data_IF_035946425329
#
_entry.id   IF_035946425329
#
_cell.length_a   1.000
_cell.length_b   1.000
_cell.length_c   1.000
_cell.angle_alpha   90.00
_cell.angle_beta   90.00
_cell.angle_gamma   90.00
#
_symmetry.space_group_name_H-M   'P 1'
#
loop_
_entity.id
_entity.type
_entity.pdbx_description
1 polymer ?
#
# COMPACT_ATOMS: atom_id res chain seq x y z
N UNK A 1 -3.92 16.19 -3.98
CA UNK A 1 -3.76 14.56 -3.34
C UNK A 1 -4.70 14.65 -2.92
N UNK A 2 -6.04 13.89 -2.67
CA UNK A 2 -7.05 12.96 -1.48
C UNK A 2 -6.40 12.46 -0.55
N UNK A 3 -6.33 13.48 1.11
CA UNK A 3 -6.11 13.16 2.47
C UNK A 3 -6.11 11.72 2.77
N UNK A 4 -5.94 11.50 3.77
CA UNK A 4 -6.54 9.85 4.39
C UNK A 4 -5.73 10.22 6.03
N UNK A 5 -7.35 9.51 7.03
CA UNK A 5 -7.34 9.38 8.20
C UNK A 5 -7.14 7.85 8.59
N UNK A 6 -6.03 7.54 9.45
CA UNK A 6 -6.40 6.22 10.02
C UNK A 6 -7.58 5.84 11.09
N UNK A 7 -7.84 5.11 11.22
CA UNK A 7 -8.37 4.85 12.63
C UNK A 7 -8.68 5.48 13.54
N UNK A 8 -7.23 4.92 14.02
CA UNK A 8 -6.15 5.96 15.17
C UNK A 8 -6.40 7.10 15.15
N UNK A 9 -5.71 7.68 14.15
CA UNK A 9 -6.01 9.16 13.69
C UNK A 9 -7.36 10.18 14.47
N UNK A 10 -8.54 8.95 13.39
CA UNK A 10 -9.78 9.17 13.86
C UNK A 10 -10.74 8.94 15.32
N UNK A 11 -9.84 8.54 15.90
CA UNK A 11 -10.48 7.83 17.55
C UNK A 11 -11.11 6.92 17.48
N UNK A 12 -11.17 6.18 16.44
CA UNK A 12 -12.47 4.95 16.48
C UNK A 12 -11.53 3.75 17.34
N UNK A 13 -12.93 3.11 17.90
CA UNK A 13 -12.62 2.10 18.82
C UNK A 13 -12.64 1.02 18.46
N UNK A 14 -11.64 0.02 18.83
CA UNK A 14 -11.63 -1.85 17.94
C UNK A 14 -13.08 -2.03 17.32
N UNK A 15 -12.69 -3.06 16.82
CA UNK A 15 -13.82 -3.72 16.30
C UNK A 15 -14.29 -5.12 16.94
N UNK A 16 -15.27 -5.19 17.73
CA UNK A 16 -15.70 -6.23 18.07
C UNK A 16 -15.28 -7.80 17.36
N UNK A 17 -15.50 -7.52 15.96
CA UNK A 17 -14.87 -8.79 15.15
C UNK A 17 -14.77 -8.25 13.56
N UNK A 18 -13.77 -9.29 13.15
CA UNK A 18 -13.46 -8.84 11.70
C UNK A 18 -13.95 -9.57 10.72
N UNK A 19 -14.27 -9.54 9.53
CA UNK A 19 -15.10 -10.78 8.85
C UNK A 19 -14.50 -10.55 7.26
N UNK A 20 -13.84 -11.20 6.73
CA UNK A 20 -12.76 -11.60 5.65
C UNK A 20 -13.48 -11.60 4.70
N UNK A 21 -14.36 -12.68 4.83
CA UNK A 21 -14.95 -13.33 3.68
C UNK A 21 -15.88 -12.27 2.95
N UNK A 22 -15.64 -12.18 1.91
CA UNK A 22 -15.65 -11.14 0.71
C UNK A 22 -15.71 -11.71 -0.59
N UNK A 23 -16.39 -11.42 -1.57
CA UNK A 23 -15.63 -11.09 -2.97
C UNK A 23 -16.51 -10.38 -3.41
N UNK A 24 -15.83 -9.08 -3.59
CA UNK A 24 -16.65 -7.76 -3.58
C UNK A 24 -16.16 -7.65 -5.77
N UNK A 25 -16.24 -8.90 -6.67
CA UNK A 25 -16.01 -8.52 -7.88
C UNK A 25 -17.27 -7.52 -8.54
N UNK A 26 -18.41 -7.40 -7.71
CA UNK A 26 -19.65 -6.36 -8.64
C UNK A 26 -19.23 -4.65 -7.71
N UNK A 27 -18.24 -4.99 -7.51
CA UNK A 27 -17.41 -3.51 -7.38
C UNK A 27 -17.77 -2.87 -5.69
N UNK A 28 -17.75 -1.50 -6.19
CA UNK A 28 -18.15 -0.20 -4.99
C UNK A 28 -19.72 0.02 -4.37
N UNK A 29 -20.50 0.42 -3.58
CA UNK A 29 -21.39 0.87 -3.49
C UNK A 29 -21.37 2.28 -2.32
N UNK A 30 -21.40 3.31 -3.06
CA UNK A 30 -22.01 4.54 -2.46
C UNK A 30 -23.06 4.88 -2.11
N UNK A 31 -23.04 5.81 -0.56
CA UNK A 31 -23.69 6.04 0.45
C UNK A 31 -23.50 7.11 1.26
N UNK A 32 -24.61 8.21 1.79
CA UNK A 32 -24.15 9.63 2.15
C UNK A 32 -24.98 9.02 3.87
N UNK A 33 -24.99 9.99 4.61
CA UNK A 33 -24.82 9.93 6.02
C UNK A 33 -26.30 10.41 6.20
N UNK A 34 -27.46 10.01 5.76
CA UNK A 34 -28.89 10.31 5.61
C UNK A 34 -29.26 11.60 5.83
N UNK A 35 -30.60 11.86 6.49
CA UNK A 35 -30.99 12.86 6.17
C UNK A 35 -30.53 14.20 7.08
N UNK A 36 -30.84 15.34 6.61
CA UNK A 36 -30.07 16.80 7.53
C UNK A 36 -28.58 16.95 6.87
N UNK A 37 -28.24 18.10 7.72
CA UNK A 37 -27.05 18.21 7.09
C UNK A 37 -25.19 18.21 7.77
N UNK A 38 -25.10 17.23 7.38
CA UNK A 38 -23.70 16.72 7.65
C UNK A 38 -22.11 17.58 7.31
N UNK A 39 -22.35 18.62 6.29
CA UNK A 39 -21.39 18.94 6.32
C UNK A 39 -20.34 19.77 7.32
N UNK A 40 -19.34 20.44 7.51
CA UNK A 40 -18.90 20.87 8.33
C UNK A 40 -17.46 21.82 8.27
N UNK A 41 -17.30 22.87 8.62
CA UNK A 41 -16.57 24.00 8.53
C UNK A 41 -14.96 22.73 8.71
N UNK A 42 -15.30 22.65 9.94
CA UNK A 42 -13.39 21.98 10.25
C UNK A 42 -13.37 20.40 9.81
N UNK A 43 -12.36 19.86 9.35
CA UNK A 43 -12.56 18.34 9.08
C UNK A 43 -12.08 17.56 10.42
N UNK A 44 -11.74 18.40 11.59
CA UNK A 44 -11.90 17.47 13.10
C UNK A 44 -13.16 17.62 13.25
N UNK A 45 -14.48 18.20 12.80
CA UNK A 45 -15.91 17.61 13.01
C UNK A 45 -16.09 16.60 12.23
N UNK A 46 -15.63 16.25 11.20
CA UNK A 46 -15.88 14.79 10.24
C UNK A 46 -15.25 13.70 11.35
N UNK A 47 -14.38 14.12 11.44
CA UNK A 47 -13.70 12.81 12.24
C UNK A 47 -14.52 12.42 13.48
N UNK A 48 -15.38 13.62 13.95
CA UNK A 48 -16.26 13.47 15.37
C UNK A 48 -17.60 12.93 14.79
N UNK A 49 -18.25 13.12 13.66
CA UNK A 49 -18.92 12.66 12.93
C UNK A 49 -18.77 10.90 12.57
N UNK A 50 -17.81 10.99 12.04
CA UNK A 50 -17.33 9.52 11.74
C UNK A 50 -17.18 8.34 13.03
N UNK A 51 -16.85 8.94 14.44
CA UNK A 51 -16.99 8.01 15.41
C UNK A 51 -17.81 8.07 16.16
N UNK A 52 -19.24 9.47 15.91
CA UNK A 52 -20.06 9.22 16.56
C UNK A 52 -21.31 8.05 15.69
N UNK A 53 -21.36 8.17 14.24
CA UNK A 53 -21.68 6.78 13.44
C UNK A 53 -21.00 5.56 13.69
N UNK A 54 -19.83 5.10 14.24
CA UNK A 54 -19.38 4.06 15.09
C UNK A 54 -20.16 3.77 16.41
N UNK A 55 -19.95 4.81 17.17
CA UNK A 55 -20.89 4.44 18.15
C UNK A 55 -22.00 4.54 18.25
N UNK A 56 -22.89 4.95 17.59
CA UNK A 56 -24.36 4.55 17.05
C UNK A 56 -24.41 2.96 16.16
N UNK A 57 -23.24 2.25 15.97
CA UNK A 57 -23.32 1.23 15.55
C UNK A 57 -23.11 -0.07 15.80
N UNK A 58 -22.08 0.35 17.19
CA UNK A 58 -22.00 -0.27 18.29
C UNK A 58 -22.92 -0.45 19.22
N UNK A 59 -23.83 0.77 19.31
CA UNK A 59 -24.68 0.84 20.77
C UNK A 59 -25.22 -0.26 21.17
N UNK A 60 -25.66 -0.86 22.27
CA UNK A 60 -26.57 -1.79 22.68
C UNK A 60 -27.62 -1.82 22.24
N UNK A 61 -28.36 -2.90 21.64
CA UNK A 61 -30.02 -3.01 21.08
C UNK A 61 -29.62 -1.50 19.95
N UNK A 62 -28.76 -1.81 19.22
CA UNK A 62 -28.91 -1.51 17.68
C UNK A 62 -29.16 -3.08 16.99
N UNK A 63 -30.40 -2.83 16.41
CA UNK A 63 -30.98 -4.14 15.64
C UNK A 63 -30.08 -4.68 14.58
N UNK A 64 -28.90 -4.33 14.15
CA UNK A 64 -28.07 -4.74 12.81
C UNK A 64 -26.85 -5.47 13.97
N UNK A 65 -26.69 -5.50 15.03
CA UNK A 65 -25.67 -6.04 16.19
C UNK A 65 -24.52 -5.33 15.62
N UNK A 66 -24.13 -4.21 14.73
CA UNK A 66 -22.56 -4.53 14.06
C UNK A 66 -21.79 -4.61 14.65
N UNK A 67 -20.42 -5.31 14.10
CA UNK A 67 -19.33 -5.63 14.93
C UNK A 67 -18.70 -4.47 14.61
N UNK A 68 -19.10 -2.95 14.04
CA UNK A 68 -17.44 -2.04 14.19
C UNK A 68 -18.78 -1.07 13.25
N UNK A 69 -18.27 0.43 12.67
CA UNK A 69 -19.06 0.98 11.56
C UNK A 69 -19.45 0.20 10.76
N UNK A 70 -20.58 0.76 9.91
CA UNK A 70 -20.97 -0.65 8.92
C UNK A 70 -20.29 -0.17 7.66
N UNK A 71 -20.01 0.69 7.43
CA UNK A 71 -19.29 1.39 6.16
C UNK A 71 -17.05 0.72 5.69
N UNK A 72 -16.97 0.42 4.43
CA UNK A 72 -15.63 -0.16 4.56
C UNK A 72 -14.69 1.36 4.27
N UNK A 73 -15.30 2.53 4.02
CA UNK A 73 -14.82 3.59 4.27
C UNK A 73 -15.45 4.60 4.28
N UNK A 74 -15.20 6.08 4.70
CA UNK A 74 -15.63 6.78 4.79
C UNK A 74 -14.81 7.77 4.25
N UNK A 75 -15.48 9.23 3.71
CA UNK A 75 -15.21 10.48 2.75
C UNK A 75 -15.54 11.50 3.57
N UNK A 76 -15.10 12.81 2.99
CA UNK A 76 -15.89 13.76 3.91
C UNK A 76 -15.63 14.88 2.44
N UNK A 77 -16.07 16.15 2.44
CA UNK A 77 -15.67 17.09 1.32
C UNK A 77 -14.48 18.05 1.23
N UNK A 78 -13.57 18.06 2.14
CA UNK A 78 -12.64 18.17 2.67
C UNK A 78 -11.52 17.46 1.68
N UNK A 79 -11.97 16.76 0.84
CA UNK A 79 -11.11 15.61 -0.23
C UNK A 79 -10.19 14.94 1.09
N UNK A 80 -10.93 14.15 1.60
CA UNK A 80 -10.04 12.90 2.62
C UNK A 80 -11.19 11.87 3.08
N UNK A 81 -10.11 10.59 3.16
CA UNK A 81 -10.83 9.25 3.27
C UNK A 81 -10.58 9.07 4.91
N UNK A 82 -11.71 8.41 5.02
CA UNK A 82 -11.58 8.26 6.47
C UNK A 82 -11.67 6.72 6.41
N UNK A 83 -10.98 6.07 7.36
CA UNK A 83 -11.29 4.22 7.81
C UNK A 83 -12.12 3.90 8.31
N UNK A 84 -12.72 3.13 7.74
CA UNK A 84 -13.93 2.14 8.84
C UNK A 84 -13.44 0.68 8.64
N UNK A 85 -14.35 -0.45 8.21
CA UNK A 85 -13.44 -1.19 8.23
C UNK A 85 -12.61 -2.09 7.62
N UNK A 86 -12.41 -1.45 6.09
CA UNK A 86 -11.05 -1.30 5.82
C UNK A 86 -10.30 -0.07 5.96
N UNK A 87 -9.18 -0.58 6.43
CA UNK A 87 -8.13 0.16 6.37
C UNK A 87 -6.96 0.05 5.45
N UNK A 88 -6.11 0.65 5.46
CA UNK A 88 -4.16 0.59 4.90
C UNK A 88 -4.41 -0.95 4.96
N UNK A 89 -3.65 -1.30 5.67
CA UNK A 89 -3.28 -1.96 6.30
C UNK A 89 -4.16 -3.93 6.30
N UNK A 90 -5.34 -3.37 6.26
CA UNK A 90 -6.49 -4.64 6.43
C UNK A 90 -7.31 -3.72 5.15
N UNK A 91 -7.26 -3.97 4.15
CA UNK A 91 -8.18 -3.67 2.83
C UNK A 91 -9.61 -4.50 2.63
N UNK A 92 -8.69 -5.77 2.70
CA UNK A 92 -10.01 -6.58 2.18
C UNK A 92 -11.18 -6.78 3.59
N UNK A 93 -12.43 -6.53 3.51
CA UNK A 93 -13.24 -6.70 5.13
C UNK A 93 -14.35 -6.53 4.24
N UNK A 94 -15.41 -7.60 4.98
CA UNK A 94 -16.95 -7.29 4.46
C UNK A 94 -17.35 -6.08 5.47
N UNK A 95 -18.28 -5.22 4.83
CA UNK A 95 -19.14 -4.30 5.43
C UNK A 95 -20.11 -4.66 5.82
N UNK A 96 -21.18 -3.65 5.96
CA UNK A 96 -22.42 -3.74 6.59
C UNK A 96 -23.57 -3.17 6.33
N UNK A 97 -23.58 -2.13 5.55
CA UNK A 97 -24.12 -1.32 4.88
C UNK A 97 -25.07 -1.28 3.50
N UNK A 98 -24.60 -2.54 2.70
CA UNK A 98 -25.48 -2.52 1.65
C UNK A 98 -26.85 -3.48 1.78
N UNK A 99 -27.47 -3.62 2.49
CA UNK A 99 -28.97 -4.15 3.20
C UNK A 99 -29.00 -4.83 3.63
N UNK A 100 -28.18 -6.41 3.26
CA UNK A 100 -28.19 -7.42 3.47
C UNK A 100 -26.92 -8.70 3.44
N UNK A 101 -26.93 -9.67 3.60
CA UNK A 101 -25.47 -10.06 4.06
C UNK A 101 -25.03 -10.06 2.68
N UNK A 102 -25.57 -11.23 1.39
CA UNK A 102 -25.15 -11.47 0.21
C UNK A 102 -24.78 -10.19 -0.41
N UNK A 103 -25.57 -9.12 -0.40
CA UNK A 103 -25.12 -7.36 -1.29
C UNK A 103 -23.45 -7.13 -0.07
N UNK A 104 -23.60 -7.50 1.11
CA UNK A 104 -22.38 -6.79 1.89
C UNK A 104 -21.34 -8.09 1.45
N UNK A 105 -21.36 -9.18 1.00
CA UNK A 105 -20.39 -9.66 0.13
C UNK A 105 -20.09 -10.08 -1.15
N UNK A 106 -20.84 -8.69 -1.42
CA UNK A 106 -19.97 -9.19 -3.04
C UNK A 106 -20.09 -8.01 -3.51
N UNK A 107 -20.10 -6.45 -2.57
CA UNK A 107 -19.75 -5.07 -3.15
C UNK A 107 -19.22 -4.74 -1.55
N UNK A 108 -18.68 -3.99 -1.85
CA UNK A 108 -17.58 -2.91 -0.63
C UNK A 108 -18.71 -1.40 -0.71
N UNK A 109 -18.22 -1.05 0.37
CA UNK A 109 -19.19 0.44 0.80
C UNK A 109 -18.86 1.39 1.20
N UNK A 110 -18.87 2.76 0.80
CA UNK A 110 -18.04 4.17 1.18
C UNK A 110 -19.34 4.89 1.34
N UNK A 111 -19.07 5.62 2.47
CA UNK A 111 -19.93 7.05 3.27
C UNK A 111 -19.77 8.27 2.99
N UNK A 112 -20.16 9.08 2.55
CA UNK A 112 -20.04 10.46 2.84
C UNK A 112 -20.45 11.17 4.18
N UNK A 113 -19.57 12.13 4.53
CA UNK A 113 -20.23 12.70 5.72
C UNK A 113 -20.82 14.12 4.67
N UNK A 114 -21.70 13.56 4.27
CA UNK A 114 -22.86 14.44 3.42
C UNK A 114 -24.57 13.77 3.72
N UNK A 115 -25.55 14.76 3.67
CA UNK A 115 -27.13 14.32 3.85
C UNK A 115 -27.77 14.70 2.88
N UNK A 116 -28.85 14.96 2.83
CA UNK A 116 -30.28 15.39 2.27
C UNK A 116 -29.81 16.68 2.09
N UNK A 117 -29.73 17.30 3.45
CA UNK A 117 -29.58 19.05 3.60
C UNK A 117 -28.71 19.56 3.40
N UNK A 118 -27.31 18.60 2.43
CA UNK A 118 -26.01 19.74 1.83
C UNK A 118 -26.26 20.03 0.53
N UNK A 119 -26.93 19.89 -0.04
CA UNK A 119 -27.34 20.21 -1.49
C UNK A 119 -26.63 19.76 -2.52
N UNK A 120 -26.27 19.93 -3.48
CA UNK A 120 -24.98 19.40 -4.50
C UNK A 120 -23.71 19.44 -3.87
N UNK A 121 -22.95 17.63 -3.88
CA UNK A 121 -22.02 17.39 -3.36
C UNK A 121 -20.64 18.45 -4.58
N UNK A 122 -19.65 19.11 -3.56
CA UNK A 122 -18.26 19.22 -4.37
C UNK A 122 -17.72 18.99 -4.79
N UNK A 123 -16.94 19.28 -6.03
CA UNK A 123 -15.46 18.40 -6.66
C UNK A 123 -14.55 17.38 -5.29
N UNK A 124 -14.52 18.32 -4.13
CA UNK A 124 -13.71 17.47 -2.99
C UNK A 124 -14.35 16.17 -2.75
N UNK A 125 -15.82 16.66 -2.43
CA UNK A 125 -16.39 15.18 -2.06
C UNK A 125 -16.28 13.66 -2.85
N UNK A 126 -16.73 14.81 -4.20
CA UNK A 126 -16.76 13.49 -5.56
C UNK A 126 -15.33 13.11 -5.92
N UNK A 127 -13.93 13.32 -5.44
CA UNK A 127 -12.47 13.08 -5.56
C UNK A 127 -12.27 11.81 -4.22
N UNK A 128 -13.04 12.48 -3.25
CA UNK A 128 -12.56 11.43 -2.20
C UNK A 128 -13.18 10.26 -2.42
N UNK A 129 -14.34 9.86 -3.24
CA UNK A 129 -15.29 8.79 -3.50
C UNK A 129 -14.51 7.86 -4.34
N UNK A 130 -14.10 8.91 -5.27
CA UNK A 130 -13.10 8.72 -6.91
C UNK A 130 -11.82 7.34 -6.05
N UNK A 131 -11.25 8.32 -5.08
CA UNK A 131 -10.16 8.05 -4.51
C UNK A 131 -10.43 6.57 -3.38
N UNK A 132 -11.03 6.77 -2.71
CA UNK A 132 -11.58 5.75 -2.05
C UNK A 132 -11.65 4.38 -2.70
N UNK A 133 -12.55 4.45 -4.04
CA UNK A 133 -13.06 3.71 -5.04
C UNK A 133 -11.71 3.11 -5.55
N UNK A 134 -10.81 3.85 -5.89
CA UNK A 134 -9.72 3.08 -6.49
C UNK A 134 -8.91 2.72 -5.56
N UNK A 135 -8.35 2.93 -4.25
CA UNK A 135 -7.99 1.99 -3.75
C UNK A 135 -8.78 0.51 -3.03
N UNK A 136 -10.06 0.79 -3.09
CA UNK A 136 -10.85 -0.88 -2.98
C UNK A 136 -10.44 -1.07 -4.19
N UNK A 137 -10.24 -0.92 -5.39
CA UNK A 137 -10.33 -1.90 -6.58
C UNK A 137 -8.41 -1.87 -6.65
N UNK A 138 -7.72 -1.07 -6.33
CA UNK A 138 -6.25 -1.80 -6.26
C UNK A 138 -5.73 -2.50 -4.84
N UNK A 139 -6.38 -2.57 -3.50
CA UNK A 139 -5.63 -3.08 -2.22
C UNK A 139 -6.93 -3.97 -2.13
N UNK A 140 -8.44 -4.51 -2.20
CA UNK A 140 -9.23 -5.02 -1.90
C UNK A 140 -9.90 -5.58 -3.08
N UNK A 141 -9.42 -5.78 -4.12
CA UNK A 141 -9.80 -6.92 -5.06
C UNK A 141 -11.40 -5.95 -5.45
N UNK A 142 -11.80 -4.77 -5.19
CA UNK A 142 -13.11 -4.60 -5.94
C UNK A 142 -13.45 -4.87 -6.89
N UNK A 143 -14.29 -4.94 -7.94
CA UNK A 143 -14.62 -4.81 -9.49
C UNK A 143 -14.93 -3.62 -9.42
N UNK A 144 -15.16 -3.43 -10.93
CA UNK A 144 -15.51 -1.86 -11.32
C UNK A 144 -16.54 -1.73 -11.46
N UNK A 145 -18.02 -2.30 -10.85
CA UNK A 145 -19.13 -1.66 -10.92
C UNK A 145 -19.27 -0.62 -9.31
N UNK A 146 -20.15 0.79 -9.73
CA UNK A 146 -20.47 1.80 -9.39
C UNK A 146 -21.62 1.56 -9.10
N UNK A 147 -22.37 1.98 -7.53
CA UNK A 147 -23.98 1.54 -7.66
C UNK A 147 -23.93 3.19 -6.71
N UNK A 148 -25.20 3.33 -6.31
CA UNK A 148 -25.67 3.73 -5.02
C UNK A 148 -26.31 2.64 -4.26
N UNK A 149 -26.51 2.92 -2.79
CA UNK A 149 -26.85 1.97 -2.06
C UNK A 149 -28.74 1.83 -2.07
N UNK A 150 -29.49 3.28 -2.92
CA UNK A 150 -30.72 2.84 -3.52
C UNK A 150 -30.87 1.61 -4.76
N UNK A 151 -29.96 1.22 -5.41
CA UNK A 151 -29.36 0.15 -6.48
C UNK A 151 -29.83 -0.94 -5.52
N UNK A 152 -29.28 -1.27 -4.29
CA UNK A 152 -29.39 -1.91 -3.62
C UNK A 152 -30.13 -2.69 -2.64
N UNK A 153 -30.70 -1.07 -2.43
CA UNK A 153 -31.84 -1.48 -1.04
C UNK A 153 -33.03 -0.43 -0.78
N UNK A 154 -34.64 -0.68 -0.85
CA UNK A 154 -35.28 0.70 -0.57
C UNK A 154 -34.53 1.39 0.01
N UNK A 155 -34.16 2.71 -0.18
CA UNK A 155 -33.67 4.18 0.38
C UNK A 155 -33.73 4.86 -0.56
N UNK A 156 -33.57 5.84 0.03
CA UNK A 156 -32.69 7.14 -0.56
C UNK A 156 -31.47 7.64 -0.70
N UNK A 157 -30.93 6.98 0.47
CA UNK A 157 -29.45 6.87 -0.01
C UNK A 157 -29.15 6.47 -1.46
N UNK A 158 -27.85 7.36 -1.91
CA UNK A 158 -27.12 8.25 -1.32
C UNK A 158 -27.16 10.03 -1.70
N UNK A 159 -29.06 9.76 -2.03
CA UNK A 159 -29.29 11.12 -1.86
C UNK A 159 -29.31 11.55 -3.67
N UNK A 160 -29.99 12.52 -4.37
CA UNK A 160 -30.50 12.58 -5.29
C UNK A 160 -28.85 13.28 -6.02
N UNK A 161 -28.28 14.30 -5.70
CA UNK A 161 -27.60 14.59 -6.46
C UNK A 161 -26.19 13.62 -6.56
N UNK A 162 -25.66 13.34 -5.61
CA UNK A 162 -25.13 11.87 -5.63
C UNK A 162 -25.40 10.52 -6.64
N UNK A 163 -26.38 10.24 -6.70
CA UNK A 163 -26.90 9.23 -7.32
C UNK A 163 -27.10 9.62 -9.12
N UNK A 164 -27.85 11.15 -9.30
CA UNK A 164 -26.87 11.25 -10.28
C UNK A 164 -25.69 11.34 -11.11
N UNK A 165 -24.67 12.06 -10.11
CA UNK A 165 -23.58 11.50 -10.82
C UNK A 165 -23.21 10.28 -11.15
N UNK A 166 -23.93 9.36 -10.05
CA UNK A 166 -23.18 7.56 -9.96
C UNK A 166 -23.78 7.62 -11.53
N UNK A 167 -24.89 7.88 -12.28
CA UNK A 167 -25.65 7.21 -13.09
C UNK A 167 -25.48 7.65 -14.53
N UNK A 168 -24.20 9.18 -13.82
CA UNK A 168 -23.28 9.76 -15.52
C UNK A 168 -22.08 8.80 -15.31
N UNK A 169 -21.72 7.80 -14.92
CA UNK A 169 -20.43 7.35 -14.72
C UNK A 169 -19.28 8.02 -13.26
N UNK A 170 -20.06 8.35 -12.21
CA UNK A 170 -18.94 9.10 -11.75
C UNK A 170 -17.44 9.92 -12.50
N UNK A 171 -18.18 10.79 -12.87
CA UNK A 171 -16.82 11.19 -13.73
C UNK A 171 -16.79 12.57 -13.04
N UNK A 172 -14.96 12.49 -13.44
CA UNK A 172 -14.06 13.00 -12.35
C UNK A 172 -14.26 14.44 -12.56
N UNK A 173 -14.25 15.26 -11.42
CA UNK A 173 -14.74 16.48 -11.03
C UNK A 173 -13.68 17.55 -11.76
N UNK A 174 -14.05 18.72 -12.80
CA UNK A 174 -12.69 19.60 -13.35
C UNK A 174 -12.54 18.98 -14.46
N UNK A 175 -12.92 18.13 -15.11
CA UNK A 175 -11.98 17.80 -16.59
C UNK A 175 -13.55 18.40 -17.53
N UNK A 176 -13.39 18.92 -18.71
CA UNK A 176 -13.70 18.88 -19.48
C UNK A 176 -14.24 17.99 -20.51
N UNK A 177 -15.54 17.02 -20.41
CA UNK A 177 -15.99 15.96 -20.43
C UNK A 177 -14.87 14.65 -21.05
N UNK A 178 -14.57 14.31 -20.21
CA UNK A 178 -14.28 12.76 -20.57
C UNK A 178 -15.34 12.20 -21.01
N UNK A 179 -15.81 12.84 -22.39
CA UNK A 179 -16.59 11.48 -23.20
C UNK A 179 -15.67 10.66 -23.35
N UNK A 180 -15.42 9.40 -22.90
CA UNK A 180 -14.92 8.23 -22.77
C UNK A 180 -13.82 8.58 -24.17
N UNK A 181 -12.48 8.60 -24.43
CA UNK A 181 -12.10 8.84 -25.40
C UNK A 181 -12.46 7.95 -26.79
N UNK A 182 -12.79 8.46 -27.93
CA UNK A 182 -14.14 8.24 -28.70
C UNK A 182 -13.64 7.07 -28.71
N UNK A 183 -14.25 5.81 -28.53
CA UNK A 183 -14.08 4.07 -28.33
C UNK A 183 -13.01 4.23 -30.14
N UNK A 184 -11.71 4.41 -29.86
CA UNK A 184 -10.76 4.02 -30.61
C UNK A 184 -10.72 2.43 -30.70
N UNK A 185 -11.23 2.27 -31.33
CA UNK A 185 -10.88 1.03 -31.91
C UNK A 185 -9.52 1.08 -32.69
N UNK A 186 -8.55 0.73 -31.79
CA UNK A 186 -7.13 1.40 -31.52
C UNK A 186 -6.63 -0.29 -31.24
N UNK A 187 -6.71 -1.26 -31.87
CA UNK A 187 -5.66 -2.48 -31.85
C UNK A 187 -5.45 -3.20 -30.81
N UNK A 188 -6.01 -2.38 -29.49
CA UNK A 188 -5.38 -3.87 -28.26
C UNK A 188 -6.47 -4.57 -28.10
N UNK A 189 -5.61 -6.04 -28.13
CA UNK A 189 -6.54 -6.93 -28.31
C UNK A 189 -6.93 -7.22 -26.91
N UNK A 190 -7.69 -7.59 -26.26
CA UNK A 190 -8.00 -8.05 -24.84
C UNK A 190 -6.84 -8.72 -24.09
N UNK A 191 -5.91 -9.44 -24.76
CA UNK A 191 -4.76 -10.01 -24.07
C UNK A 191 -3.42 -8.81 -23.70
N UNK A 192 -3.46 -7.58 -24.71
CA UNK A 192 -2.62 -6.43 -24.50
C UNK A 192 -3.08 -5.68 -23.55
N UNK A 193 -4.50 -5.17 -22.97
CA UNK A 193 -5.19 -4.61 -22.19
C UNK A 193 -4.73 -5.10 -21.15
N UNK A 194 -5.24 -6.43 -20.98
CA UNK A 194 -4.73 -7.18 -19.52
C UNK A 194 -3.59 -7.05 -19.21
N UNK A 195 -2.08 -7.35 -20.32
CA UNK A 195 -1.12 -7.09 -20.03
C UNK A 195 -0.74 -5.38 -19.37
N UNK A 196 -1.09 -4.92 -19.62
CA UNK A 196 -0.82 -3.62 -19.58
C UNK A 196 -0.93 -3.04 -17.84
N UNK A 197 -2.27 -4.06 -17.84
CA UNK A 197 -2.62 -3.73 -16.24
C UNK A 197 -1.77 -4.32 -15.52
N UNK A 198 -1.66 -6.18 -15.84
CA UNK A 198 -0.43 -6.66 -15.02
C UNK A 198 0.32 -6.34 -14.74
N UNK A 199 1.36 -5.54 -15.82
CA UNK A 199 2.67 -4.82 -15.73
C UNK A 199 2.57 -3.49 -14.73
N UNK A 200 1.33 -2.97 -15.05
CA UNK A 200 1.09 -1.74 -14.33
C UNK A 200 1.25 -1.81 -12.33
N UNK A 201 0.14 -3.27 -12.09
CA UNK A 201 0.44 -4.09 -11.01
C UNK A 201 1.41 -4.25 -10.45
N UNK A 202 2.59 -4.66 -10.94
CA UNK A 202 3.68 -5.18 -10.95
C UNK A 202 4.38 -3.93 -10.69
N UNK A 203 4.48 -2.74 -11.19
CA UNK A 203 5.04 -1.61 -11.10
C UNK A 203 4.61 -0.73 -9.71
N UNK A 204 3.51 -0.81 -9.48
CA UNK A 204 2.45 -0.08 -8.23
C UNK A 204 3.24 -1.20 -6.65
N UNK A 205 3.61 -2.33 -6.98
CA UNK A 205 3.31 -3.49 -6.19
C UNK A 205 5.03 -3.54 -5.18
N UNK A 206 5.94 -3.35 -6.55
CA UNK A 206 7.25 -3.00 -6.39
C UNK A 206 7.53 -1.51 -5.91
N UNK A 207 6.96 -0.51 -6.50
CA UNK A 207 7.02 0.60 -5.42
C UNK A 207 6.54 1.09 -4.30
N UNK A 208 5.35 -0.24 -3.86
CA UNK A 208 4.94 -0.62 -2.15
C UNK A 208 5.69 -1.55 -1.55
N UNK A 209 6.93 -1.57 -2.32
CA UNK A 209 8.09 -2.01 -1.51
C UNK A 209 9.23 -1.50 -1.17
N UNK A 210 9.12 -0.49 -2.03
CA UNK A 210 10.51 0.45 -1.66
C UNK A 210 10.27 1.75 -0.86
N UNK A 211 8.56 1.78 -0.25
CA UNK A 211 8.35 3.23 0.48
C UNK A 211 9.01 2.60 1.88
N UNK A 212 9.64 4.20 1.65
CA UNK A 212 10.50 3.91 3.59
C UNK A 212 10.00 3.51 5.01
N UNK A 213 10.45 2.79 5.34
CA UNK A 213 9.53 1.80 6.66
C UNK A 213 9.68 2.80 7.83
N UNK A 214 8.72 3.15 8.40
CA UNK A 214 8.54 3.98 9.50
C UNK A 214 9.27 3.58 10.52
N UNK A 215 10.54 4.08 11.06
CA UNK A 215 11.21 4.03 12.25
C UNK A 215 10.32 4.16 13.43
N UNK A 216 10.30 2.65 14.67
CA UNK A 216 9.99 2.97 15.91
C UNK A 216 8.25 2.24 16.25
N UNK A 217 8.66 0.78 16.47
CA UNK A 217 8.03 0.19 17.59
C UNK A 217 8.21 -1.26 17.56
N UNK A 218 8.87 -1.63 17.85
CA UNK A 218 9.19 -3.36 18.26
C UNK A 218 9.56 -4.67 17.35
N UNK A 219 10.11 -5.78 17.99
CA UNK A 219 10.42 -6.99 16.84
C UNK A 219 9.56 -7.42 16.20
N UNK A 220 7.74 -7.20 16.51
CA UNK A 220 7.13 -7.80 15.93
C UNK A 220 6.85 -7.20 14.88
N UNK A 221 6.41 -5.50 14.74
CA UNK A 221 6.57 -4.29 13.28
C UNK A 221 7.73 -5.27 12.02
N UNK A 222 8.69 -5.24 12.63
CA UNK A 222 9.74 -5.85 11.34
C UNK A 222 10.42 -7.16 11.16
N UNK A 223 9.69 -8.03 11.60
CA UNK A 223 9.01 -9.60 11.35
C UNK A 223 7.71 -9.71 10.84
N UNK A 224 6.66 -8.89 10.52
CA UNK A 224 5.25 -8.42 10.02
C UNK A 224 5.76 -7.81 8.85
N UNK A 225 6.44 -6.35 8.98
CA UNK A 225 7.00 -6.24 7.76
C UNK A 225 7.93 -6.40 7.09
N UNK A 226 8.79 -7.86 7.10
CA UNK A 226 9.59 -8.67 6.51
C UNK A 226 8.67 -9.91 6.15
N UNK A 227 8.04 -10.66 6.82
CA UNK A 227 6.97 -11.67 5.91
C UNK A 227 6.05 -11.00 5.46
N UNK A 228 5.62 -9.97 5.47
CA UNK A 228 4.33 -9.33 4.45
C UNK A 228 5.45 -9.02 3.36
N UNK A 229 6.74 -7.90 3.38
CA UNK A 229 7.46 -8.02 2.18
C UNK A 229 8.21 -8.73 1.18
N UNK A 230 8.07 -10.27 1.82
CA UNK A 230 8.82 -11.05 1.34
C UNK A 230 7.27 -11.82 0.46
N UNK A 231 6.04 -12.23 1.03
CA UNK A 231 5.01 -12.70 0.77
C UNK A 231 4.90 -11.30 -0.75
N UNK A 232 4.85 -10.17 -0.84
CA UNK A 232 4.41 -9.52 -1.59
C UNK A 232 5.52 -9.71 -2.39
N UNK A 233 6.70 -9.55 -2.19
CA UNK A 233 8.16 -9.91 -3.50
C UNK A 233 8.21 -10.88 -4.08
N UNK A 234 7.95 -11.76 -3.29
CA UNK A 234 7.33 -13.53 -3.80
C UNK A 234 6.12 -14.14 -4.51
N UNK A 235 5.21 -12.95 -4.36
CA UNK A 235 3.98 -12.94 -5.19
C UNK A 235 3.97 -12.03 -6.84
N UNK A 236 4.70 -11.08 -6.65
CA UNK A 236 5.35 -10.37 -7.31
C UNK A 236 6.25 -11.06 -8.26
N UNK A 237 7.28 -12.02 -7.87
CA UNK A 237 8.35 -12.58 -8.36
C UNK A 237 7.63 -13.77 -9.49
N UNK A 238 6.68 -14.71 -8.84
CA UNK A 238 5.51 -15.39 -9.18
C UNK A 238 4.92 -15.13 -10.83
N UNK A 239 4.02 -14.07 -10.28
CA UNK A 239 3.02 -13.18 -10.89
C UNK A 239 4.42 -12.39 -12.37
N UNK A 240 5.84 -12.21 -11.77
CA UNK A 240 6.40 -11.73 -13.41
C UNK A 240 6.72 -12.93 -13.99
N UNK A 241 7.50 -14.40 -13.10
CA UNK A 241 7.97 -15.26 -13.89
C UNK A 241 6.89 -15.72 -14.80
N UNK A 242 5.39 -15.97 -14.21
CA UNK A 242 4.65 -16.02 -15.31
C UNK A 242 3.94 -15.22 -16.69
N UNK A 243 4.49 -14.31 -16.06
CA UNK A 243 4.50 -13.12 -17.61
C UNK A 243 5.32 -13.40 -18.31
N UNK A 244 6.60 -13.95 -17.87
CA UNK A 244 8.02 -13.68 -18.22
C UNK A 244 7.80 -14.79 -19.54
N UNK A 245 7.05 -16.22 -18.97
CA UNK A 245 6.88 -17.23 -20.01
C UNK A 245 5.81 -16.95 -21.38
N UNK A 246 5.37 -15.93 -21.09
CA UNK A 246 4.16 -15.54 -21.76
C UNK A 246 4.76 -14.54 -23.03
N UNK A 247 5.39 -13.93 -22.64
CA UNK A 247 6.12 -12.82 -23.21
C UNK A 247 7.00 -12.58 -23.77
N UNK A 248 8.36 -13.43 -23.30
CA UNK A 248 9.47 -13.49 -23.49
C UNK A 248 10.27 -13.00 -24.83
N UNK A 249 9.84 -13.95 -25.66
CA UNK A 249 10.40 -13.64 -27.30
C UNK A 249 9.06 -12.43 -28.20
N UNK A 250 8.33 -11.57 -27.44
CA UNK A 250 7.67 -10.42 -28.29
C UNK A 250 8.51 -9.07 -28.17
N UNK A 251 8.40 -8.60 -29.20
CA UNK A 251 9.08 -7.54 -29.74
C UNK A 251 8.15 -6.06 -29.18
N UNK A 252 8.38 -4.99 -28.28
CA UNK A 252 7.62 -3.65 -27.65
C UNK A 252 7.48 -2.85 -29.01
N UNK A 253 6.60 -2.60 -30.25
CA UNK A 253 7.14 -1.97 -31.24
C UNK A 253 7.77 -0.32 -31.23
N UNK A 254 6.75 0.25 -30.11
CA UNK A 254 7.26 1.47 -29.56
C UNK A 254 8.44 1.81 -29.32
N UNK A 255 8.95 0.83 -28.73
CA UNK A 255 10.38 1.08 -27.80
C UNK A 255 11.66 -0.28 -28.07
N UNK A 256 11.20 -0.82 -29.97
CA UNK A 256 11.79 -1.99 -30.23
C UNK A 256 13.32 -2.42 -29.71
N UNK A 257 12.65 -3.03 -28.73
CA UNK A 257 12.77 -3.75 -27.31
C UNK A 257 11.89 -5.38 -27.23
N UNK A 258 13.02 -6.36 -26.74
CA UNK A 258 12.31 -7.39 -26.83
C UNK A 258 11.17 -7.44 -25.12
N UNK A 259 10.32 -7.67 -25.01
CA UNK A 259 9.43 -8.00 -23.87
C UNK A 259 10.02 -8.43 -22.86
N UNK A 260 10.93 -10.14 -22.80
CA UNK A 260 11.17 -10.52 -22.25
C UNK A 260 12.62 -9.50 -21.15
N UNK A 261 13.28 -8.79 -22.52
CA UNK A 261 14.31 -8.04 -22.01
C UNK A 261 14.31 -6.81 -21.14
N UNK A 262 12.96 -6.29 -21.06
CA UNK A 262 11.96 -5.33 -20.44
C UNK A 262 11.50 -5.77 -18.59
N UNK A 263 10.90 -7.10 -19.17
CA UNK A 263 10.86 -7.82 -17.60
C UNK A 263 11.68 -8.08 -17.01
N UNK A 264 13.53 -8.50 -17.69
CA UNK A 264 14.46 -9.14 -16.88
C UNK A 264 14.82 -7.53 -16.10
N UNK A 265 14.81 -6.06 -16.70
CA UNK A 265 14.81 -5.39 -16.17
C UNK A 265 14.09 -4.83 -14.47
N UNK A 266 12.89 -5.19 -14.98
CA UNK A 266 11.23 -5.27 -14.09
C UNK A 266 12.05 -6.29 -13.25
N UNK A 267 12.58 -7.63 -13.05
CA UNK A 267 12.86 -8.33 -12.40
C UNK A 267 14.06 -8.01 -11.57
N UNK A 268 14.91 -7.27 -12.23
CA UNK A 268 16.47 -6.96 -11.70
C UNK A 268 16.01 -5.82 -10.15
N UNK A 269 15.33 -4.92 -11.33
CA UNK A 269 14.54 -3.83 -9.75
C UNK A 269 14.27 -5.00 -8.76
N UNK A 270 13.60 -5.61 -8.80
CA UNK A 270 12.67 -6.01 -7.41
C UNK A 270 12.52 -7.28 -6.76
N UNK A 271 14.44 -7.27 -7.24
CA UNK A 271 15.05 -8.93 -6.24
C UNK A 271 16.03 -8.48 -5.46
N UNK A 272 16.41 -8.09 -3.85
CA UNK A 272 17.19 -8.19 -3.56
C UNK A 272 17.93 -9.19 -2.63
N UNK A 273 18.24 -10.14 -3.16
CA UNK A 273 18.74 -11.70 -2.99
C UNK A 273 20.19 -11.33 -3.21
N UNK A 274 20.78 -12.31 -2.64
CA UNK A 274 22.28 -12.39 -2.46
C UNK A 274 22.92 -12.91 -4.23
N UNK A 275 22.22 -13.62 -5.04
CA UNK A 275 22.45 -14.40 -6.27
C UNK A 275 22.76 -13.06 -7.46
N UNK A 276 22.65 -11.49 -7.15
CA UNK A 276 22.98 -10.66 -8.41
C UNK A 276 24.14 -10.40 -8.22
N UNK A 277 25.34 -11.28 -9.05
CA UNK A 277 26.70 -10.15 -9.55
C UNK A 277 26.86 -8.96 -9.24
N UNK A 278 27.94 -8.38 -9.19
CA UNK A 278 27.98 -6.82 -9.09
C UNK A 278 27.51 -6.38 -10.48
N UNK A 279 27.74 -7.09 -11.43
CA UNK A 279 27.71 -6.70 -12.81
C UNK A 279 26.27 -6.36 -13.25
N UNK A 280 25.29 -7.33 -12.77
CA UNK A 280 23.93 -6.84 -13.07
C UNK A 280 23.30 -5.57 -12.06
N UNK A 281 23.90 -5.15 -10.78
CA UNK A 281 23.85 -3.70 -10.43
C UNK A 281 23.97 -2.71 -11.02
N UNK A 282 25.32 -2.76 -11.58
CA UNK A 282 26.02 -1.70 -12.81
C UNK A 282 25.09 -1.78 -13.93
N UNK A 283 24.71 -2.86 -14.31
CA UNK A 283 23.71 -3.00 -15.69
C UNK A 283 22.05 -2.33 -15.45
N UNK A 284 22.01 -1.67 -14.13
CA UNK A 284 20.57 -1.40 -14.10
C UNK A 284 20.28 -0.11 -14.10
N UNK A 285 21.73 0.28 -13.08
CA UNK A 285 22.30 1.67 -13.14
C UNK A 285 22.52 2.51 -15.06
N UNK A 286 23.10 1.15 -15.42
CA UNK A 286 23.74 1.93 -16.60
C UNK A 286 22.14 2.17 -17.59
N UNK A 287 21.39 1.06 -17.72
CA UNK A 287 19.55 1.18 -18.17
C UNK A 287 19.16 2.41 -17.55
N UNK A 288 19.03 2.74 -16.35
CA UNK A 288 18.38 4.08 -15.75
C UNK A 288 18.98 5.41 -16.41
N UNK A 289 20.19 5.43 -16.62
CA UNK A 289 20.57 6.27 -17.74
C UNK A 289 20.00 6.76 -18.87
N UNK A 290 19.82 5.35 -19.46
CA UNK A 290 19.66 5.03 -21.23
C UNK A 290 17.98 5.65 -20.94
N UNK A 291 17.11 5.01 -20.49
CA UNK A 291 15.90 5.84 -20.23
C UNK A 291 15.53 7.30 -20.17
N UNK A 292 16.65 7.75 -19.18
CA UNK A 292 16.53 9.33 -18.87
C UNK A 292 17.14 10.43 -20.39
N UNK A 293 18.04 9.23 -21.10
CA UNK A 293 18.53 10.14 -22.56
C UNK A 293 17.65 10.12 -23.24
N UNK A 294 16.41 8.91 -23.32
CA UNK A 294 15.55 8.72 -24.09
C UNK A 294 14.78 9.12 -23.85
N UNK A 295 14.26 9.78 -22.77
CA UNK A 295 13.28 10.75 -22.08
C UNK A 295 13.22 12.47 -22.20
N UNK A 296 14.69 12.12 -22.60
CA UNK A 296 15.22 13.35 -22.97
C UNK A 296 14.98 14.03 -24.46
N UNK A 297 15.44 13.00 -24.75
CA UNK A 297 15.67 13.07 -26.71
C UNK A 297 13.60 13.33 -27.20
N UNK A 298 13.01 12.58 -26.11
CA UNK A 298 11.63 12.60 -26.33
C UNK A 298 10.75 13.81 -25.84
N UNK A 299 11.45 14.69 -25.27
CA UNK A 299 10.85 16.39 -24.45
C UNK A 299 11.36 16.97 -25.29
N UNK A 300 12.57 16.99 -26.06
CA UNK A 300 13.46 17.84 -26.59
C UNK A 300 12.53 17.42 -28.72
N UNK A 301 12.23 16.56 -28.48
CA UNK A 301 11.28 16.50 -29.95
C UNK A 301 9.89 17.17 -30.08
N UNK A 302 9.12 16.98 -28.60
CA UNK A 302 8.24 17.56 -28.31
C UNK A 302 7.86 19.26 -28.21
N UNK A 303 9.70 19.86 -27.68
CA UNK A 303 9.43 21.31 -28.45
C UNK A 303 8.35 22.48 -27.75
N UNK A 304 8.34 22.56 -26.40
CA UNK A 304 7.48 23.05 -25.37
C UNK A 304 8.91 24.20 -24.85
N UNK A 305 8.41 25.33 -24.47
CA UNK A 305 9.49 26.44 -23.84
C UNK A 305 9.87 26.30 -22.25
N UNK A 306 8.75 25.38 -21.82
CA UNK A 306 9.25 24.81 -20.37
C UNK A 306 10.22 23.26 -20.28
N UNK A 307 10.29 22.63 -21.53
CA UNK A 307 11.17 21.54 -21.48
C UNK A 307 12.60 21.69 -20.33
N UNK A 308 13.15 22.46 -20.97
CA UNK A 308 14.43 22.22 -19.92
C UNK A 308 14.32 22.29 -18.72
N UNK A 309 13.46 23.27 -18.00
CA UNK A 309 12.66 22.74 -16.34
C UNK A 309 12.39 21.73 -16.04
N UNK A 310 11.51 21.13 -16.97
CA UNK A 310 11.28 19.63 -16.81
C UNK A 310 12.38 18.80 -16.90
N UNK A 311 13.36 19.17 -17.76
CA UNK A 311 14.32 18.21 -17.71
C UNK A 311 15.67 18.41 -16.15
N UNK A 312 15.34 19.81 -16.40
CA UNK A 312 16.29 19.78 -14.73
C UNK A 312 15.86 19.37 -13.07
N UNK A 313 14.40 19.24 -13.65
CA UNK A 313 14.12 18.72 -12.21
C UNK A 313 13.55 16.97 -12.40
N UNK A 314 14.07 16.91 -13.50
CA UNK A 314 14.34 15.05 -13.72
C UNK A 314 15.59 14.84 -13.31
N UNK A 315 16.35 15.51 -13.55
CA UNK A 315 17.98 15.39 -13.70
C UNK A 315 18.32 15.46 -12.08
N UNK A 316 17.82 16.54 -11.28
CA UNK A 316 17.48 16.51 -9.81
C UNK A 316 16.90 15.57 -8.85
N UNK A 317 15.97 15.06 -9.60
CA UNK A 317 15.19 13.72 -8.73
C UNK A 317 15.88 12.73 -9.00
N UNK A 318 16.73 12.13 -10.02
CA UNK A 318 17.24 11.14 -10.60
C UNK A 318 18.95 11.31 -9.65
N UNK A 319 19.64 12.26 -9.37
CA UNK A 319 20.57 12.65 -8.55
C UNK A 319 20.33 12.11 -6.91
N UNK A 320 19.26 12.57 -6.68
CA UNK A 320 18.53 12.17 -5.05
C UNK A 320 18.45 10.79 -4.64
N UNK A 321 17.63 10.43 -6.16
CA UNK A 321 17.42 8.83 -5.94
C UNK A 321 18.74 8.30 -6.29
N UNK A 322 19.84 8.26 -6.78
CA UNK A 322 21.27 7.46 -7.06
C UNK A 322 21.19 7.80 -5.74
N UNK A 323 22.00 9.18 -5.30
CA UNK A 323 22.25 9.17 -3.52
C UNK A 323 21.62 8.50 -2.49
N UNK A 324 20.07 7.72 -2.38
CA UNK A 324 19.50 7.17 -1.60
C UNK A 324 19.92 5.88 -1.78
N UNK A 325 20.33 5.75 -3.32
CA UNK A 325 20.31 4.13 -3.30
C UNK A 325 21.90 3.67 -2.81
N UNK A 326 22.73 4.91 -2.72
CA UNK A 326 23.95 4.28 -2.17
C UNK A 326 24.09 4.37 -0.74
N UNK A 327 23.39 5.14 -0.42
CA UNK A 327 23.37 5.44 1.43
C UNK A 327 22.68 3.76 1.76
N UNK A 328 21.69 3.63 1.18
CA UNK A 328 20.86 2.02 1.10
C UNK A 328 21.87 1.29 0.73
N UNK A 329 22.94 1.16 -0.33
CA UNK A 329 23.66 0.12 -0.17
C UNK A 329 24.66 -0.30 0.96
N UNK A 330 25.38 1.20 1.20
CA UNK A 330 26.02 1.21 2.76
C UNK A 330 25.03 0.82 3.80
N UNK A 331 24.20 0.92 4.38
CA UNK A 331 23.19 0.60 5.45
C UNK A 331 23.31 -1.09 4.94
N UNK A 332 22.73 -1.39 3.83
CA UNK A 332 22.53 -3.17 3.32
C UNK A 332 23.47 -3.16 4.12
N UNK A 333 25.12 -3.27 3.57
CA UNK A 333 26.58 -4.13 4.17
C UNK A 333 26.67 -4.06 5.23
N UNK A 334 26.72 -2.76 6.43
CA UNK A 334 26.10 -3.04 7.86
C UNK A 334 25.39 -4.43 7.91
N UNK A 335 24.24 -4.45 7.83
CA UNK A 335 23.75 -5.49 8.17
C UNK A 335 24.11 -6.41 7.76
N UNK A 336 24.31 -7.07 6.48
CA UNK A 336 25.16 -8.17 6.28
C UNK A 336 26.23 -8.20 6.98
N UNK A 337 27.02 -7.69 7.30
CA UNK A 337 28.29 -7.96 8.32
C UNK A 337 28.16 -7.95 9.44
N UNK A 338 26.68 -8.05 9.94
CA UNK A 338 26.50 -7.98 12.11
C UNK A 338 25.78 -9.59 11.71
N UNK A 339 25.04 -9.84 10.55
CA UNK A 339 24.57 -11.47 10.57
C UNK A 339 25.39 -12.24 10.34
N UNK A 340 26.18 -11.59 9.27
CA UNK A 340 27.69 -12.93 9.03
C UNK A 340 28.21 -13.14 10.85
N UNK A 341 28.54 -12.07 11.42
CA UNK A 341 29.23 -12.47 12.93
C UNK A 341 28.18 -13.25 13.83
N UNK A 342 26.79 -12.79 13.66
CA UNK A 342 26.00 -13.69 14.65
C UNK A 342 25.71 -15.17 13.94
N UNK A 343 25.68 -15.41 12.93
CA UNK A 343 25.89 -16.89 12.19
C UNK A 343 27.35 -17.59 12.43
N UNK A 344 28.40 -16.71 12.41
CA UNK A 344 29.80 -17.28 13.06
C UNK A 344 29.21 -17.92 14.71
N UNK A 345 28.66 -16.97 15.18
CA UNK A 345 28.39 -17.09 16.64
C UNK A 345 27.65 -18.17 16.70
N UNK A 346 26.34 -18.30 15.94
CA UNK A 346 25.66 -19.58 15.87
C UNK A 346 26.92 -21.09 15.96
N UNK A 347 27.43 -20.96 14.63
CA UNK A 347 28.12 -22.34 14.63
C UNK A 347 28.96 -22.60 15.73
N UNK A 348 30.09 -21.57 16.44
CA UNK A 348 30.50 -21.67 17.62
C UNK A 348 29.63 -22.18 18.91
N UNK A 349 28.43 -22.03 18.79
CA UNK A 349 27.84 -22.05 20.06
C UNK A 349 27.54 -23.83 19.15
N UNK A 350 26.99 -23.93 18.42
CA UNK A 350 26.56 -25.50 18.27
C UNK A 350 27.66 -26.36 18.17
N UNK A 351 29.44 -26.16 17.99
CA UNK A 351 30.23 -26.49 18.46
C UNK A 351 30.64 -27.16 19.62
N UNK A 352 30.17 -25.91 20.55
CA UNK A 352 30.20 -26.40 21.81
C UNK A 352 29.33 -27.38 22.53
N UNK A 353 28.15 -26.83 22.25
CA UNK A 353 26.88 -27.94 22.32
C UNK A 353 27.34 -29.37 21.91
N UNK A 354 27.96 -29.51 20.19
CA UNK A 354 27.92 -31.17 19.93
C UNK A 354 29.34 -31.71 20.58
N UNK A 355 30.03 -30.75 21.09
CA UNK A 355 31.29 -31.21 21.82
C UNK A 355 31.34 -31.73 23.34
N UNK A 356 29.80 -31.47 23.78
CA UNK A 356 29.73 -31.44 25.18
C UNK A 356 28.69 -33.13 25.33
N UNK A 357 27.84 -32.89 24.23
CA UNK A 357 26.80 -34.29 23.77
C UNK A 357 27.73 -35.17 23.52
N UNK A 358 28.88 -35.60 22.72
CA UNK A 358 30.09 -36.54 22.16
C UNK A 358 30.71 -36.42 23.40
N UNK A 359 30.74 -35.99 24.50
CA UNK A 359 31.65 -36.09 25.49
C UNK A 359 33.47 -35.86 25.27
N UNK A 360 33.37 -34.71 23.71
CA UNK A 360 34.98 -34.70 23.86
C UNK A 360 34.67 -33.24 24.73
N UNK A 361 34.14 -32.89 25.33
CA UNK A 361 34.49 -31.49 26.18
C UNK A 361 33.47 -31.81 27.47
N UNK A 362 33.93 -31.27 28.47
CA UNK A 362 33.02 -31.70 29.75
C UNK A 362 32.29 -31.22 29.74
N UNK A 363 31.41 -31.12 30.51
CA UNK A 363 29.55 -30.29 30.72
C UNK A 363 29.89 -28.67 31.89
N UNK A 364 31.16 -29.01 32.61
CA UNK A 364 30.94 -27.66 33.23
C UNK A 364 32.00 -26.66 32.40
N UNK A 365 32.77 -27.42 31.70
CA UNK A 365 33.39 -26.38 30.70
C UNK A 365 32.99 -25.64 29.01
N UNK A 366 31.75 -26.84 29.07
CA UNK A 366 30.89 -26.26 28.07
C UNK A 366 29.77 -25.04 28.14
N UNK A 367 29.61 -25.17 29.91
CA UNK A 367 28.28 -24.49 30.17
C UNK A 367 29.65 -23.33 30.44
N UNK A 368 30.57 -23.23 30.87
CA UNK A 368 31.04 -21.48 31.17
C UNK A 368 31.72 -21.25 29.58
N UNK A 369 31.54 -21.64 28.73
CA UNK A 369 32.11 -21.62 27.42
C UNK A 369 30.61 -20.54 26.71
N UNK A 370 30.02 -21.43 27.06
CA UNK A 370 28.41 -20.96 26.63
C UNK A 370 28.14 -19.56 27.56
N UNK A 371 28.38 -19.51 28.78
CA UNK A 371 27.97 -18.36 29.62
C UNK A 371 29.05 -16.87 28.73
N UNK A 372 30.50 -17.21 28.78
CA UNK A 372 30.99 -16.79 28.21
C UNK A 372 31.02 -15.71 26.24
N UNK A 373 30.13 -17.15 25.96
CA UNK A 373 29.69 -16.09 24.51
C UNK A 373 28.77 -15.06 25.04
N UNK A 374 27.20 -15.54 25.47
CA UNK A 374 26.30 -14.91 25.93
C UNK A 374 26.77 -13.39 26.69
N UNK A 375 27.58 -13.81 27.53
CA UNK A 375 27.95 -12.66 28.44
C UNK A 375 28.52 -11.60 27.24
N UNK A 376 29.58 -11.74 25.93
CA UNK A 376 29.63 -11.07 25.10
C UNK A 376 28.56 -10.78 23.90
N UNK A 377 28.19 -11.48 24.20
CA UNK A 377 26.49 -10.71 23.27
C UNK A 377 25.41 -9.83 23.88
N UNK A 378 25.21 -9.80 25.17
CA UNK A 378 24.75 -9.16 25.80
C UNK A 378 25.33 -7.91 26.75
N UNK A 379 26.44 -7.85 26.70
CA UNK A 379 27.13 -7.20 27.47
C UNK A 379 27.41 -5.35 27.00
N UNK A 380 27.30 -5.57 25.85
CA UNK A 380 27.02 -4.01 24.91
C UNK A 380 25.78 -3.01 24.85
N UNK A 381 24.59 -3.37 25.35
CA UNK A 381 23.83 -2.84 25.39
C UNK A 381 23.09 -1.99 27.02
N UNK A 382 24.06 -2.66 27.90
CA UNK A 382 24.06 -1.75 29.24
C UNK A 382 24.70 -0.66 29.27
N UNK A 383 25.55 -0.10 29.11
CA UNK A 383 26.83 0.59 29.22
C UNK A 383 26.02 2.46 29.01
N UNK A 384 25.24 2.68 28.30
CA UNK A 384 25.08 3.91 27.91
C UNK A 384 23.23 4.62 28.39
N UNK A 385 22.79 3.98 29.16
CA UNK A 385 21.68 4.48 29.49
C UNK A 385 21.88 4.51 31.19
N UNK A 386 23.07 4.40 31.89
CA UNK A 386 23.29 4.17 33.60
C UNK A 386 23.95 5.80 33.63
N UNK A 387 24.22 6.65 32.68
CA UNK A 387 24.84 7.85 33.08
C UNK A 387 24.31 9.37 33.12
N UNK A 388 22.66 8.71 33.25
CA UNK A 388 21.69 9.82 33.16
C UNK A 388 21.36 9.90 34.13
N UNK A 389 20.83 8.85 35.33
CA UNK A 389 20.37 8.90 36.56
C UNK A 389 20.73 9.13 38.16
N UNK A 390 22.43 9.71 37.87
CA UNK A 390 23.65 9.74 38.67
C UNK A 390 23.41 11.47 39.34
N UNK A 391 22.87 12.37 38.30
CA UNK A 391 23.18 13.69 38.87
C UNK A 391 21.93 14.21 39.14
N UNK A 392 20.75 13.63 39.88
CA UNK A 392 19.66 13.98 40.44
C UNK A 392 19.20 13.90 42.10
N UNK A 393 20.66 13.37 42.56
CA UNK A 393 20.46 13.24 43.77
C UNK A 393 21.84 13.90 44.77
N UNK A 394 22.47 15.10 44.34
CA UNK A 394 23.04 15.97 45.13
C UNK A 394 22.94 17.82 44.53
#
# INVERSE_FOLDING_TARGET
MTGWDSRATIGLRAPRGINTNISATSGTAFHYAGGGTHRRTNHADCRALWRAYQDWHLAPGNANNYNDIAYNLGVCHHDIILEGRSTRDRPRVRGGANGNATVNGNRYSICAIWGSGDGDPPDSLLRAYLAARAFLRSEAGAGSGISGHRDLSSTSCPGDPIYAWIQDGAPHPGGAGDTDPPSQEDDMTPEQDKMLRDLYRVLCNSNAAMVQYPHNDGQGSVRYGVESGWARARQADLQTRNLDSKVWNRTNPTLDLVYGTMLRYLINAVRPDHSQTPGARVGFLKDLDKILEQQAAILAAVGGADSGQILARIDAHHAETMAAAADAEAALDVIVARNDELIAGQERLLGIVDDAISGERDAMDALRALHGILGATIGDESDEDDAELVDAEQ
#
